data_IF_589750369418
#
_entry.id   IF_589750369418
#
_cell.length_a   1.000
_cell.length_b   1.000
_cell.length_c   1.000
_cell.angle_alpha   90.00
_cell.angle_beta   90.00
_cell.angle_gamma   90.00
#
_symmetry.space_group_name_H-M   'P 1'
#
loop_
_entity.id
_entity.type
_entity.pdbx_description
1 polymer ?
#
# COMPACT_ATOMS: atom_id res chain seq x y z
N UNK A 1 -7.44 -25.41 -80.14
CA UNK A 1 -8.54 -25.50 -79.06
C UNK A 1 -8.36 -24.72 -78.11
N UNK A 2 -8.84 -23.40 -77.98
CA UNK A 2 -9.82 -23.37 -76.94
C UNK A 2 -9.51 -23.23 -75.66
N UNK A 3 -9.21 -21.92 -74.86
CA UNK A 3 -9.20 -21.23 -73.93
C UNK A 3 -9.99 -21.88 -73.12
N UNK A 4 -9.69 -22.44 -71.41
CA UNK A 4 -10.54 -21.98 -70.56
C UNK A 4 -10.18 -21.73 -69.53
N UNK A 5 -10.05 -20.27 -69.03
CA UNK A 5 -9.54 -19.48 -67.71
C UNK A 5 -10.11 -20.64 -66.72
N UNK A 6 -8.65 -21.15 -65.60
CA UNK A 6 -8.73 -21.69 -64.14
C UNK A 6 -9.22 -20.29 -63.82
N UNK A 7 -9.84 -19.47 -63.05
CA UNK A 7 -10.21 -18.27 -62.47
C UNK A 7 -9.60 -19.20 -60.73
N UNK A 8 -8.46 -18.71 -60.25
CA UNK A 8 -8.04 -19.08 -58.95
C UNK A 8 -8.33 -17.79 -58.41
N UNK A 9 -9.37 -17.98 -57.53
CA UNK A 9 -9.64 -17.18 -56.43
C UNK A 9 -8.64 -17.50 -55.34
N UNK A 10 -7.84 -16.48 -55.25
CA UNK A 10 -7.05 -16.06 -53.89
C UNK A 10 -7.72 -15.63 -52.88
N UNK A 11 -7.66 -16.15 -51.44
CA UNK A 11 -7.91 -15.75 -50.44
C UNK A 11 -7.60 -14.60 -50.00
N UNK A 12 -8.24 -13.52 -49.70
CA UNK A 12 -7.88 -12.31 -49.13
C UNK A 12 -6.75 -12.25 -47.52
N UNK A 13 -5.32 -12.40 -47.50
CA UNK A 13 -4.95 -12.07 -46.58
C UNK A 13 -5.29 -10.78 -45.74
N UNK A 14 -5.98 -11.01 -45.00
CA UNK A 14 -5.98 -10.25 -43.73
C UNK A 14 -5.00 -9.85 -42.75
N UNK A 15 -4.10 -8.63 -43.00
CA UNK A 15 -2.75 -8.59 -42.82
C UNK A 15 -3.62 -8.16 -41.58
N UNK A 16 -3.55 -8.47 -39.81
CA UNK A 16 -3.93 -8.08 -38.72
C UNK A 16 -2.91 -7.26 -38.45
N UNK A 17 -2.96 -6.23 -38.19
CA UNK A 17 -1.55 -4.87 -37.57
C UNK A 17 -2.20 -5.25 -36.39
N UNK A 18 -1.37 -5.87 -35.59
CA UNK A 18 -0.81 -6.69 -34.17
C UNK A 18 -0.16 -4.95 -33.52
N UNK A 19 -1.17 -4.11 -33.34
CA UNK A 19 -0.54 -3.05 -32.57
C UNK A 19 0.06 -3.61 -31.12
N UNK A 20 1.30 -3.29 -30.90
CA UNK A 20 1.68 -3.80 -29.49
C UNK A 20 0.79 -2.90 -28.76
N UNK A 21 0.08 -3.78 -27.90
CA UNK A 21 -0.86 -2.82 -26.33
C UNK A 21 0.50 -2.34 -25.31
N UNK A 22 0.44 -1.34 -25.35
CA UNK A 22 1.37 -0.32 -24.78
C UNK A 22 0.45 -0.18 -23.23
N UNK A 23 0.90 -1.56 -22.51
CA UNK A 23 0.12 -1.90 -20.91
C UNK A 23 0.56 -0.62 -19.95
N UNK A 24 -0.27 0.57 -19.66
CA UNK A 24 0.04 1.51 -18.87
C UNK A 24 0.89 1.18 -17.73
N UNK A 25 1.68 1.68 -17.62
CA UNK A 25 3.16 1.74 -16.74
C UNK A 25 2.49 1.97 -15.54
N UNK A 26 1.85 1.07 -14.81
CA UNK A 26 1.39 1.68 -12.89
C UNK A 26 2.64 1.66 -12.52
N UNK A 27 2.26 3.28 -11.98
CA UNK A 27 3.34 3.95 -11.35
C UNK A 27 4.02 2.81 -9.80
N UNK A 28 5.24 2.78 -10.49
CA UNK A 28 6.11 1.89 -9.53
C UNK A 28 6.07 2.65 -8.23
N UNK A 29 5.19 2.22 -6.95
CA UNK A 29 4.82 2.30 -5.98
C UNK A 29 6.18 2.49 -5.10
N UNK A 30 6.71 3.51 -4.53
CA UNK A 30 7.60 3.59 -4.22
C UNK A 30 7.00 2.97 -3.00
N UNK A 31 8.41 2.38 -2.61
CA UNK A 31 8.26 1.59 -0.74
C UNK A 31 7.92 3.17 -0.21
N UNK A 32 7.58 3.22 1.13
CA UNK A 32 7.54 4.21 1.68
C UNK A 32 8.68 3.64 3.13
N UNK A 33 9.68 4.59 3.17
CA UNK A 33 10.74 4.22 3.40
C UNK A 33 10.33 3.88 5.24
N UNK A 34 10.20 2.18 5.28
CA UNK A 34 10.24 1.98 6.99
C UNK A 34 11.08 1.40 7.80
N UNK A 35 10.97 2.93 8.53
CA UNK A 35 12.14 2.43 9.83
C UNK A 35 11.95 1.35 10.82
N UNK A 36 12.27 0.51 10.80
CA UNK A 36 12.28 -0.45 11.95
C UNK A 36 13.61 -0.30 13.20
N UNK A 37 12.80 0.52 13.64
CA UNK A 37 14.26 1.83 14.61
C UNK A 37 14.33 1.05 15.99
N UNK A 38 13.00 -0.50 16.15
CA UNK A 38 12.75 -0.84 17.14
C UNK A 38 11.44 -0.65 18.30
N UNK A 39 10.79 0.08 17.70
CA UNK A 39 9.76 0.45 18.07
C UNK A 39 8.76 -0.81 18.67
N UNK A 40 7.86 -0.02 19.69
CA UNK A 40 7.01 -1.51 20.22
C UNK A 40 5.25 -0.96 20.18
N UNK A 41 4.25 -1.81 19.76
CA UNK A 41 2.78 -2.04 20.20
C UNK A 41 2.37 -2.28 21.43
N UNK A 42 1.48 -2.02 22.22
CA UNK A 42 0.85 -2.20 23.07
C UNK A 42 -0.01 -4.39 22.77
N UNK A 43 0.61 -5.17 23.30
CA UNK A 43 -0.11 -6.32 23.39
C UNK A 43 -0.65 -7.27 24.43
N UNK A 44 -0.77 -6.72 25.41
CA UNK A 44 -1.34 -6.54 26.24
C UNK A 44 -2.60 -6.92 26.78
N UNK A 45 -3.50 -5.91 25.19
CA UNK A 45 -4.84 -6.15 25.33
C UNK A 45 -5.47 -7.42 24.47
N UNK A 46 -6.57 -7.44 24.60
CA UNK A 46 -7.25 -8.15 23.70
C UNK A 46 -7.50 -7.95 22.24
N UNK A 47 -7.84 -6.65 22.25
CA UNK A 47 -7.92 -6.01 20.34
C UNK A 47 -6.07 -5.64 21.13
N UNK A 48 -5.36 -6.51 19.70
CA UNK A 48 -4.07 -6.09 19.67
C UNK A 48 -4.65 -5.13 18.37
N UNK A 49 -3.29 -4.14 18.64
CA UNK A 49 -3.24 -3.01 17.57
C UNK A 49 -3.03 -3.53 16.40
N UNK A 50 -3.54 -3.68 15.32
CA UNK A 50 -2.76 -4.32 13.93
C UNK A 50 -3.59 -3.35 13.40
N UNK A 51 -2.94 -2.52 12.64
CA UNK A 51 -2.95 -1.58 11.24
C UNK A 51 -2.08 -0.13 11.46
N UNK A 52 -2.04 0.88 11.26
CA UNK A 52 -1.68 2.60 11.00
C UNK A 52 -1.85 2.98 12.45
N UNK A 53 -1.12 3.70 13.84
CA UNK A 53 -1.44 4.29 14.67
C UNK A 53 -0.54 5.19 14.66
N UNK A 54 -1.43 6.64 15.17
CA UNK A 54 -0.19 8.00 15.48
C UNK A 54 0.27 7.59 17.41
N UNK A 55 1.69 8.18 16.91
CA UNK A 55 2.48 7.81 18.50
C UNK A 55 1.37 8.29 19.09
N UNK A 56 0.16 9.75 19.26
CA UNK A 56 -0.25 10.31 20.28
C UNK A 56 -1.54 9.42 20.90
N UNK A 57 -1.74 7.86 20.12
CA UNK A 57 -2.93 7.65 20.41
C UNK A 57 -2.80 6.30 21.81
N UNK A 58 -3.64 6.52 22.37
CA UNK A 58 -3.90 6.14 23.83
C UNK A 58 -5.32 5.39 23.72
N UNK A 59 -5.33 4.39 24.81
CA UNK A 59 -6.47 3.56 24.74
C UNK A 59 -7.07 4.40 25.95
N UNK A 60 -8.73 3.86 26.03
CA UNK A 60 -9.29 4.10 26.91
C UNK A 60 -9.29 4.27 28.58
N UNK A 61 -8.64 3.69 29.07
CA UNK A 61 -7.66 3.73 30.21
C UNK A 61 -6.38 4.74 30.54
N UNK A 62 -5.98 5.35 29.02
CA UNK A 62 -4.86 6.52 29.32
C UNK A 62 -3.83 5.52 28.53
N UNK A 63 -2.97 4.53 28.80
CA UNK A 63 -1.99 3.96 28.06
C UNK A 63 -1.80 4.06 26.69
N UNK A 64 -0.90 4.49 26.43
CA UNK A 64 -0.57 4.72 24.53
C UNK A 64 -0.43 3.10 24.06
N UNK A 65 -0.66 3.21 22.27
CA UNK A 65 -0.70 1.81 21.70
C UNK A 65 1.08 1.88 21.55
N UNK A 66 1.57 2.85 21.01
CA UNK A 66 2.78 2.80 21.14
C UNK A 66 3.46 3.12 22.09
N UNK A 67 4.21 1.85 23.02
CA UNK A 67 4.90 1.81 23.85
C UNK A 67 6.45 1.78 24.44
N UNK A 68 7.07 1.75 22.95
CA UNK A 68 8.74 1.87 23.06
C UNK A 68 9.37 2.93 21.65
N UNK A 69 9.72 3.70 21.64
CA UNK A 69 10.69 4.56 20.31
C UNK A 69 9.28 5.94 19.78
N UNK A 70 8.38 5.77 20.79
CA UNK A 70 6.92 6.72 20.05
C UNK A 70 7.39 8.61 20.33
N UNK A 71 7.63 8.50 18.93
CA UNK A 71 7.16 9.93 18.92
C UNK A 71 5.51 10.74 18.48
N UNK A 72 4.92 11.35 19.14
CA UNK A 72 3.59 11.73 19.20
C UNK A 72 3.70 12.35 17.53
N UNK A 73 4.19 13.25 16.58
CA UNK A 73 3.76 12.82 15.50
C UNK A 73 3.66 12.11 14.53
N UNK A 74 4.04 11.24 15.23
CA UNK A 74 4.79 9.68 13.67
C UNK A 74 3.78 8.75 13.48
N UNK A 75 3.63 8.13 12.35
CA UNK A 75 3.13 7.18 12.40
C UNK A 75 3.99 6.27 12.66
N UNK A 76 2.83 5.00 13.26
CA UNK A 76 3.91 3.63 13.28
C UNK A 76 2.80 2.26 12.55
N UNK A 77 2.98 1.65 12.17
CA UNK A 77 2.58 0.31 11.82
C UNK A 77 3.00 -0.65 12.50
N UNK A 78 2.10 -1.58 13.31
CA UNK A 78 1.75 -2.59 14.44
C UNK A 78 1.69 -4.02 13.91
N UNK A 79 2.38 -4.81 14.12
CA UNK A 79 1.91 -6.01 13.77
C UNK A 79 1.21 -6.80 14.74
N UNK A 80 1.26 -8.07 14.69
CA UNK A 80 0.30 -9.07 15.29
C UNK A 80 1.14 -9.49 16.35
N UNK A 81 2.89 -9.31 16.46
CA UNK A 81 3.35 -10.01 17.60
C UNK A 81 4.13 -8.54 18.59
N UNK A 82 3.66 -7.11 18.22
CA UNK A 82 3.35 -6.00 19.00
C UNK A 82 5.09 -5.32 18.35
N UNK A 83 5.84 -5.70 17.32
CA UNK A 83 6.58 -4.75 16.67
C UNK A 83 6.06 -3.61 15.94
N UNK A 84 6.65 -3.22 15.51
CA UNK A 84 6.17 -1.99 14.65
C UNK A 84 7.25 -1.15 13.66
N UNK A 85 6.61 -0.48 12.67
CA UNK A 85 7.40 0.29 11.27
C UNK A 85 6.88 1.74 12.29
N UNK A 86 8.37 2.42 11.82
CA UNK A 86 8.03 4.03 12.14
C UNK A 86 7.95 4.40 10.31
N UNK A 87 7.19 4.94 10.59
CA UNK A 87 6.80 5.70 8.71
C UNK A 87 7.36 7.06 8.95
N UNK A 88 7.93 7.46 10.01
CA UNK A 88 8.01 9.36 10.20
C UNK A 88 6.75 10.28 10.54
N UNK A 89 6.99 11.34 10.32
CA UNK A 89 5.88 12.23 10.60
C UNK A 89 4.70 12.91 9.59
N UNK A 90 3.66 12.40 10.43
CA UNK A 90 2.13 12.49 9.39
C UNK A 90 1.35 13.68 10.30
N UNK A 91 0.81 14.82 9.21
CA UNK A 91 0.39 16.02 9.48
C UNK A 91 -0.86 15.47 10.44
N UNK A 92 -1.46 14.25 10.02
CA UNK A 92 -2.56 13.86 11.16
C UNK A 92 -2.49 13.55 12.26
N UNK A 93 -1.19 13.66 12.60
CA UNK A 93 -0.78 13.08 14.11
C UNK A 93 0.04 14.42 14.56
N UNK A 94 -0.23 15.19 13.97
CA UNK A 94 0.65 16.59 14.16
C UNK A 94 -0.37 16.63 15.39
N UNK A 95 -0.31 16.64 16.60
CA UNK A 95 -0.84 17.48 17.96
C UNK A 95 -1.71 16.83 17.85
N UNK A 96 -2.57 16.25 19.25
CA UNK A 96 -3.73 15.86 19.93
C UNK A 96 -5.51 15.98 19.40
N UNK A 97 -5.26 16.20 17.88
CA UNK A 97 -6.26 16.37 17.08
C UNK A 97 -7.60 15.30 17.21
N UNK A 98 -8.11 15.73 17.22
CA UNK A 98 -9.46 14.56 17.36
C UNK A 98 -9.53 14.51 15.93
N UNK A 99 -9.50 12.45 15.61
CA UNK A 99 -9.40 12.56 13.96
C UNK A 99 -7.84 12.14 13.18
N UNK A 100 -6.87 11.55 14.21
CA UNK A 100 -5.96 11.15 13.96
C UNK A 100 -6.22 9.29 14.19
N UNK A 101 -5.16 8.80 13.52
CA UNK A 101 -5.08 7.62 13.38
C UNK A 101 -5.14 6.20 15.15
N UNK A 102 -6.33 6.64 15.25
CA UNK A 102 -6.33 5.98 17.00
C UNK A 102 -7.51 4.92 17.08
N UNK A 103 -8.04 4.26 15.80
CA UNK A 103 -8.61 3.85 15.65
C UNK A 103 -10.44 4.07 16.34
#
# INVERSE_FOLDING_TARGET
MRFSLVLLLAPAAMALLTEPAEHPQFGVLKERGCDYNGCKCDTSRPRKPQGQFCGGCKWSDGAYVITKKRVISHVYECNKDGGCCDYGYAKDCDGDKPGGRCG
#
